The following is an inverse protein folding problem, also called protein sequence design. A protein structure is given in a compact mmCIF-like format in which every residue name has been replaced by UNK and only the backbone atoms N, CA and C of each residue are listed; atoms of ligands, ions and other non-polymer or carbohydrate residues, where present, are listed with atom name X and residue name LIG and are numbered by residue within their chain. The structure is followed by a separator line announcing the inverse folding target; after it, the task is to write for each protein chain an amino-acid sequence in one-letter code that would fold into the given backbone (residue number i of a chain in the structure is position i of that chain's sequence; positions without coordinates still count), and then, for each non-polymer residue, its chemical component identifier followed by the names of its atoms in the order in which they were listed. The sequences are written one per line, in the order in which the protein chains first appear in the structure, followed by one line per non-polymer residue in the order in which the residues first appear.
data_IF_132925751606
#
_entry.id   IF_132925751606
#
_cell.length_a   1.000
_cell.length_b   1.000
_cell.length_c   1.000
_cell.angle_alpha   90.00
_cell.angle_beta   90.00
_cell.angle_gamma   90.00
#
_symmetry.space_group_name_H-M   'P 1'
#
loop_
_entity.id
_entity.type
_entity.pdbx_description
1 polymer ?
#
# COMPACT_ATOMS: atom_id res chain seq x y z
N UNK A 1 16.65 7.58 40.89
CA UNK A 1 16.69 7.93 39.12
C UNK A 1 15.83 6.69 38.75
N UNK A 2 15.24 6.72 37.94
CA UNK A 2 13.75 5.38 37.93
C UNK A 2 13.96 5.30 36.23
N UNK A 3 14.90 4.45 35.98
CA UNK A 3 14.58 4.16 34.26
C UNK A 3 13.03 3.36 33.88
N UNK A 4 12.53 4.34 33.09
CA UNK A 4 11.17 3.72 32.36
C UNK A 4 11.62 3.38 31.22
N UNK A 5 11.74 1.68 30.96
CA UNK A 5 11.62 1.23 30.07
C UNK A 5 10.24 1.63 29.02
N UNK A 6 10.99 1.93 28.06
CA UNK A 6 9.59 2.74 26.78
C UNK A 6 9.60 1.33 26.81
N UNK A 7 8.30 0.39 26.49
CA UNK A 7 7.71 -0.53 26.05
C UNK A 7 7.85 -0.24 24.70
N UNK A 8 8.46 -1.01 23.64
CA UNK A 8 8.40 -0.36 21.99
C UNK A 8 7.12 -1.39 21.55
N UNK A 9 6.01 -0.91 21.66
CA UNK A 9 4.80 -1.69 21.42
C UNK A 9 5.09 -2.52 19.64
N UNK A 10 5.14 -3.42 19.82
CA UNK A 10 5.86 -4.24 18.63
C UNK A 10 3.90 -4.59 18.04
N UNK A 11 3.48 -3.45 17.48
CA UNK A 11 2.55 -3.40 16.46
C UNK A 11 2.63 -4.66 15.48
N UNK A 12 1.81 -6.02 15.48
CA UNK A 12 1.68 -6.86 15.12
C UNK A 12 1.41 -6.84 13.20
N UNK A 13 1.87 -6.00 12.61
CA UNK A 13 1.88 -5.77 11.19
C UNK A 13 3.12 -5.27 10.60
N UNK A 14 3.42 -6.73 10.11
CA UNK A 14 4.73 -6.77 9.05
C UNK A 14 4.93 -5.59 8.22
N UNK A 15 3.74 -4.70 8.14
CA UNK A 15 3.97 -3.30 7.11
C UNK A 15 4.44 -2.27 7.55
N UNK A 16 5.08 -1.29 6.67
CA UNK A 16 4.83 -0.04 7.13
C UNK A 16 3.86 0.39 6.95
N UNK A 17 3.28 1.52 7.82
CA UNK A 17 1.94 2.64 8.00
C UNK A 17 2.76 3.77 6.91
N UNK A 18 2.16 3.57 5.72
CA UNK A 18 2.49 5.31 4.99
C UNK A 18 1.47 6.10 4.55
N UNK A 19 1.64 7.41 4.53
CA UNK A 19 0.91 8.52 4.11
C UNK A 19 0.23 8.27 2.60
N UNK A 20 -1.07 8.91 2.55
CA UNK A 20 -1.06 9.45 0.69
C UNK A 20 -0.23 9.73 0.15
N UNK A 21 1.20 10.28 0.60
CA UNK A 21 2.16 10.61 0.24
C UNK A 21 3.50 9.55 0.52
N UNK A 22 2.83 8.43 0.77
CA UNK A 22 3.98 7.38 1.10
C UNK A 22 4.72 7.53 2.59
N UNK A 23 4.78 8.91 3.13
CA UNK A 23 5.40 8.91 4.40
C UNK A 23 5.26 8.15 5.26
N UNK A 24 6.17 7.76 5.77
CA UNK A 24 6.59 6.39 6.93
C UNK A 24 5.71 7.61 8.45
N UNK A 25 5.87 7.14 9.57
CA UNK A 25 5.72 7.57 11.13
C UNK A 25 6.78 8.70 11.64
N UNK A 26 8.09 8.22 10.44
CA UNK A 26 9.41 8.93 10.13
C UNK A 26 9.28 10.07 9.29
N UNK A 27 9.22 11.25 8.89
CA UNK A 27 9.10 12.18 8.23
C UNK A 27 9.92 12.31 6.90
N UNK A 28 11.81 11.52 7.08
CA UNK A 28 12.71 11.95 6.42
C UNK A 28 12.41 10.19 5.85
N UNK A 29 11.47 9.31 6.14
CA UNK A 29 11.03 8.20 5.80
C UNK A 29 10.10 7.42 4.68
N UNK A 30 10.03 7.26 3.57
CA UNK A 30 9.52 7.06 2.20
C UNK A 30 9.30 5.80 2.60
N UNK A 31 8.02 5.10 1.98
CA UNK A 31 7.81 3.75 1.93
C UNK A 31 6.68 2.95 0.99
N UNK A 32 7.76 2.67 0.18
CA UNK A 32 6.60 1.90 -1.19
C UNK A 32 7.25 0.29 -1.25
N UNK A 33 6.07 -0.10 -2.61
CA UNK A 33 6.37 -1.36 -2.67
C UNK A 33 4.89 -2.55 -1.98
N UNK A 34 5.75 -3.86 -1.92
CA UNK A 34 4.84 -4.71 -0.70
C UNK A 34 4.76 -4.30 0.51
N UNK A 35 5.65 -3.86 1.11
CA UNK A 35 5.62 -3.53 2.16
C UNK A 35 4.81 -2.24 2.58
N UNK A 36 4.85 -1.31 1.84
CA UNK A 36 3.81 -0.19 2.05
C UNK A 36 2.54 -0.58 1.97
N UNK A 37 1.73 -0.34 3.41
CA UNK A 37 0.55 0.61 3.82
C UNK A 37 -0.06 1.63 3.97
N UNK A 38 -1.17 2.11 2.70
CA UNK A 38 -1.54 2.87 2.21
C UNK A 38 -3.01 3.42 2.34
N UNK A 39 -3.36 4.39 2.73
CA UNK A 39 -5.33 5.08 2.82
C UNK A 39 -5.27 4.72 0.94
N UNK A 40 -6.43 3.43 0.90
CA UNK A 40 -6.27 3.37 -0.68
C UNK A 40 -8.06 4.26 -1.00
N UNK A 41 -8.22 5.13 -2.05
CA UNK A 41 -9.37 6.19 -1.95
C UNK A 41 -10.61 5.28 -2.64
N UNK A 42 -10.37 4.06 -3.52
CA UNK A 42 -11.15 3.03 -3.63
C UNK A 42 -11.54 2.17 -2.41
N UNK A 43 -10.79 2.20 -1.48
CA UNK A 43 -11.23 1.64 -0.46
C UNK A 43 -12.12 2.38 0.28
N UNK A 44 -12.78 3.03 0.51
CA UNK A 44 -13.18 4.55 1.26
C UNK A 44 -11.93 4.81 2.41
N UNK A 45 -10.25 5.39 1.68
CA UNK A 45 -9.22 5.35 3.05
C UNK A 45 -9.10 4.67 3.68
N UNK A 46 -9.53 3.23 3.52
CA UNK A 46 -9.34 1.99 4.33
C UNK A 46 -8.21 1.57 3.97
N UNK A 47 -6.63 1.43 4.72
CA UNK A 47 -5.50 0.82 4.68
C UNK A 47 -5.12 -0.08 3.99
N UNK A 48 -4.70 -0.54 2.60
CA UNK A 48 -4.49 -1.51 2.10
C UNK A 48 -2.93 -1.76 2.03
N UNK A 49 -2.71 -2.93 1.67
CA UNK A 49 -1.79 -2.92 1.40
C UNK A 49 -1.17 -4.52 0.31
N UNK A 50 -1.01 -3.98 -0.86
CA UNK A 50 -1.11 -5.42 -2.37
C UNK A 50 0.03 -5.71 -2.69
N UNK A 51 0.47 -6.76 -2.86
CA UNK A 51 2.06 -6.97 -3.48
C UNK A 51 1.44 -7.47 -4.58
N UNK A 52 1.73 -6.69 -5.93
CA UNK A 52 1.99 -6.92 -6.87
C UNK A 52 3.07 -5.81 -7.73
N UNK A 53 3.87 -6.48 -8.42
CA UNK A 53 4.61 -5.19 -9.22
C UNK A 53 4.23 -4.33 -9.94
N UNK A 54 3.16 -4.25 -10.58
CA UNK A 54 2.67 -3.23 -11.36
C UNK A 54 2.69 -1.59 -10.65
N UNK A 55 1.92 -2.38 -9.41
CA UNK A 55 1.15 -1.39 -8.21
C UNK A 55 2.64 -0.99 -7.27
N UNK A 56 4.02 -1.67 -7.29
CA UNK A 56 5.18 -1.78 -6.22
C UNK A 56 5.90 -1.01 -7.05
N UNK A 57 5.98 -0.74 -8.52
CA UNK A 57 6.82 0.17 -9.29
C UNK A 57 5.69 1.66 -9.57
N UNK A 58 4.35 1.86 -9.40
CA UNK A 58 3.61 2.78 -9.24
C UNK A 58 3.79 3.61 -7.70
N UNK A 59 3.72 3.22 -6.94
CA UNK A 59 4.19 3.39 -5.27
C UNK A 59 5.37 3.80 -5.57
N UNK A 60 6.61 3.21 -6.18
CA UNK A 60 7.81 3.60 -6.11
C UNK A 60 8.13 4.92 -7.36
N UNK A 61 7.62 5.28 -7.92
CA UNK A 61 7.39 6.51 -9.11
C UNK A 61 7.10 7.60 -8.40
N UNK A 62 5.54 7.28 -7.22
CA UNK A 62 5.03 8.68 -5.98
C UNK A 62 6.11 8.30 -5.41
N UNK A 63 6.91 7.74 -4.72
CA UNK A 63 7.87 7.43 -3.30
C UNK A 63 8.86 8.64 -3.91
N UNK A 64 9.55 8.54 -5.18
CA UNK A 64 10.34 9.34 -6.10
C UNK A 64 10.13 10.85 -6.36
N UNK A 65 8.80 10.81 -7.10
CA UNK A 65 8.41 12.50 -6.84
C UNK A 65 7.74 13.11 -5.57
N UNK A 66 8.15 12.24 -4.24
CA UNK A 66 7.72 12.82 -3.23
C UNK A 66 9.34 13.11 -2.44
N UNK A 67 10.00 12.44 -2.81
CA UNK A 67 11.68 12.65 -2.22
C UNK A 67 12.36 13.86 -3.06
N UNK A 68 11.59 13.63 -4.30
CA UNK A 68 11.82 15.46 -5.45
C UNK A 68 10.73 16.44 -4.83
N UNK A 69 10.14 16.34 -3.55
CA UNK A 69 9.42 17.37 -3.25
C UNK A 69 8.13 18.07 -4.29
N UNK A 70 7.55 16.61 -4.80
CA UNK A 70 6.43 17.34 -5.57
C UNK A 70 4.98 17.16 -4.99
N UNK A 71 5.21 16.53 -3.83
CA UNK A 71 3.63 15.73 -3.22
C UNK A 71 2.61 15.26 -3.70
N UNK A 72 3.10 14.13 -4.28
CA UNK A 72 2.16 13.69 -5.53
C UNK A 72 1.55 12.86 -4.33
N UNK A 73 -0.19 12.65 -4.52
CA UNK A 73 -0.75 11.37 -4.18
C UNK A 73 -0.81 10.11 -4.55
N UNK A 74 -1.06 9.02 -4.18
CA UNK A 74 -1.24 7.72 -4.30
C UNK A 74 -2.67 7.67 -4.82
N UNK A 75 -3.01 7.47 -6.20
CA UNK A 75 -4.42 7.57 -6.97
C UNK A 75 -4.57 6.49 -7.84
N UNK A 76 -4.74 5.84 -7.56
CA UNK A 76 -4.72 4.09 -8.43
C UNK A 76 -5.96 3.46 -8.56
N UNK A 77 -5.94 2.53 -9.14
CA UNK A 77 -6.75 1.00 -9.18
C UNK A 77 -5.62 0.17 -9.39
N UNK A 78 -5.79 -0.92 -8.13
CA UNK A 78 -4.76 -1.66 -8.07
C UNK A 78 -5.11 -2.93 -9.52
N UNK A 79 -4.24 -3.42 -9.67
CA UNK A 79 -4.59 -4.32 -11.21
C UNK A 79 -3.52 -5.50 -11.10
N UNK A 80 -4.10 -6.60 -11.19
CA UNK A 80 -3.12 -7.75 -11.44
C UNK A 80 -3.66 -8.61 -12.30
N UNK A 81 -3.05 -9.88 -12.85
CA UNK A 81 -3.13 -10.69 -14.04
C UNK A 81 -2.27 -11.67 -12.98
N UNK A 82 -2.85 -12.83 -13.41
CA UNK A 82 -2.11 -14.41 -13.52
C UNK A 82 -2.59 -15.49 -14.52
N UNK A 83 -1.85 -16.62 -14.86
CA UNK A 83 -1.36 -17.24 -15.89
C UNK A 83 -1.57 -18.28 -15.56
N UNK A 84 -2.75 -19.40 -15.72
CA UNK A 84 -2.56 -20.62 -15.23
C UNK A 84 -3.24 -21.78 -16.29
N UNK A 85 -2.71 -22.70 -16.45
CA UNK A 85 -2.71 -23.76 -17.74
C UNK A 85 -3.12 -23.19 -19.08
N UNK A 86 -2.66 -21.84 -19.74
CA UNK A 86 -2.91 -21.30 -20.68
C UNK A 86 -4.27 -20.69 -20.75
N UNK A 87 -4.54 -20.26 -19.38
CA UNK A 87 -5.59 -19.43 -19.52
C UNK A 87 -5.42 -17.57 -18.46
N UNK A 88 -5.77 -16.27 -18.86
CA UNK A 88 -4.96 -15.22 -18.17
C UNK A 88 -6.82 -15.12 -17.57
N UNK A 89 -6.27 -15.23 -16.15
CA UNK A 89 -7.20 -14.29 -14.97
C UNK A 89 -6.24 -12.44 -14.92
N UNK A 90 -7.95 -12.00 -15.22
CA UNK A 90 -7.63 -9.99 -14.77
C UNK A 90 -8.57 -9.64 -14.19
N UNK A 91 -7.79 -9.06 -13.11
CA UNK A 91 -8.41 -8.43 -11.77
C UNK A 91 -8.10 -7.21 -11.99
N UNK A 92 -9.06 -6.19 -11.55
CA UNK A 92 -8.81 -4.80 -11.08
C UNK A 92 -9.73 -4.61 -10.33
N UNK A 93 -9.10 -3.64 -9.34
CA UNK A 93 -10.42 -2.89 -8.08
C UNK A 93 -9.56 -3.46 -6.89
N UNK A 94 -10.15 -3.21 -5.42
CA UNK A 94 -9.93 -3.97 -4.39
C UNK A 94 -11.33 -3.92 -3.28
N UNK A 95 -11.43 -5.44 -3.32
CA UNK A 95 -13.00 -6.43 -3.17
C UNK A 95 -12.54 -7.19 -2.12
N UNK A 96 -12.51 -6.64 -0.64
CA UNK A 96 -12.32 -7.50 0.45
C UNK A 96 -13.98 -8.39 0.73
N UNK A 97 -14.99 -8.34 0.51
CA UNK A 97 -16.35 -8.64 0.90
C UNK A 97 -17.15 -8.22 -0.75
N UNK A 98 -18.04 -8.80 -1.05
CA UNK A 98 -19.13 -8.90 -2.22
C UNK A 98 -20.48 -9.31 -1.73
N UNK A 99 -21.31 -8.64 -2.27
CA UNK A 99 -22.70 -8.94 -1.77
C UNK A 99 -23.38 -9.68 -2.92
N UNK A 100 -22.83 -9.65 -4.53
CA UNK A 100 -23.46 -10.12 -5.57
C UNK A 100 -22.15 -10.72 -6.21
N UNK A 101 -22.44 -11.56 -7.50
CA UNK A 101 -21.43 -12.26 -8.13
C UNK A 101 -22.46 -12.39 -9.47
N UNK A 102 -22.11 -12.31 -10.83
CA UNK A 102 -22.63 -12.18 -11.67
C UNK A 102 -21.66 -13.08 -12.60
N UNK A 103 -22.22 -13.74 -13.51
CA UNK A 103 -21.99 -15.27 -14.19
C UNK A 103 -22.36 -14.71 -15.74
#
# INVERSE_FOLDING_TARGET
MTWASAAVSRSRSLKRKASTHLRSSVDSILAAGDIASFPLSLAEGRRVAIGHWQLAHYLGSVAGRNAAGTQTEVNTVPFFWTMQYGKSVRYTGYCPSFDDIIY
#
